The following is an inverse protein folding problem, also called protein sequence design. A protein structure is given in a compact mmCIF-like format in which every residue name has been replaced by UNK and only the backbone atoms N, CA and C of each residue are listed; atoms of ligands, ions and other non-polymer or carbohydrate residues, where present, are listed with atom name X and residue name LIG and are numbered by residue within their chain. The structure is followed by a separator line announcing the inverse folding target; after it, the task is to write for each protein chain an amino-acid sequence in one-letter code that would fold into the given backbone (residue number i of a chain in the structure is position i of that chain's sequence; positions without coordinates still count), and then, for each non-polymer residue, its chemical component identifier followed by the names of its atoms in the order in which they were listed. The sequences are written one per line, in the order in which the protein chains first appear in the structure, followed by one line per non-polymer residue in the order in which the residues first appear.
data_IF_932482980550
#
_entry.id   IF_932482980550
#
_cell.length_a   1.000
_cell.length_b   1.000
_cell.length_c   1.000
_cell.angle_alpha   90.00
_cell.angle_beta   90.00
_cell.angle_gamma   90.00
#
_symmetry.space_group_name_H-M   'P 1'
#
loop_
_entity.id
_entity.type
_entity.pdbx_description
1 polymer ?
#
# COMPACT_ATOMS: atom_id res chain seq x y z
N UNK A 1 8.06 -3.35 -1.54
CA UNK A 1 7.64 -1.88 -0.89
C UNK A 1 8.03 -2.78 0.59
N UNK A 2 8.66 -2.33 1.18
CA UNK A 2 8.82 -2.87 2.79
C UNK A 2 8.21 -1.76 3.77
N UNK A 3 7.20 -0.67 3.64
CA UNK A 3 6.80 0.15 4.69
C UNK A 3 6.75 1.27 3.89
N UNK A 4 7.73 2.75 4.28
CA UNK A 4 7.47 4.07 3.97
C UNK A 4 7.19 5.08 5.69
N UNK A 5 7.10 6.23 5.22
CA UNK A 5 7.03 7.21 6.30
C UNK A 5 8.41 7.91 6.48
N UNK A 6 9.65 7.43 6.39
CA UNK A 6 11.12 7.53 6.85
C UNK A 6 10.78 7.03 8.41
N UNK A 7 10.45 5.92 8.44
CA UNK A 7 10.77 5.21 9.52
C UNK A 7 10.34 3.52 9.09
N UNK A 8 11.49 2.49 9.77
CA UNK A 8 11.98 1.43 9.59
C UNK A 8 11.10 0.47 11.22
N UNK A 9 9.88 0.10 10.98
CA UNK A 9 9.31 -1.13 12.37
C UNK A 9 10.06 -1.83 12.53
N UNK A 10 9.89 -2.34 13.80
CA UNK A 10 10.87 -3.66 13.79
C UNK A 10 10.20 -4.98 13.22
N UNK A 11 8.81 -4.91 12.82
CA UNK A 11 7.88 -5.90 12.17
C UNK A 11 8.99 -6.15 10.13
N UNK A 12 8.90 -4.75 9.76
CA UNK A 12 9.50 -4.56 8.59
C UNK A 12 10.88 -5.11 8.69
N UNK A 13 11.67 -4.78 9.57
CA UNK A 13 12.78 -5.24 9.55
C UNK A 13 13.21 -6.72 9.81
N UNK A 14 12.47 -7.44 10.33
CA UNK A 14 12.21 -9.14 10.56
C UNK A 14 11.85 -9.52 9.16
N UNK A 15 11.06 -8.48 8.34
CA UNK A 15 10.63 -9.35 6.94
C UNK A 15 11.94 -9.17 6.04
N UNK A 16 11.88 -7.89 6.11
CA UNK A 16 13.42 -7.47 5.46
C UNK A 16 14.62 -8.41 5.87
N UNK A 17 15.04 -8.96 6.76
CA UNK A 17 15.85 -9.78 6.64
C UNK A 17 15.40 -11.49 6.29
N UNK A 18 14.69 -11.79 6.88
CA UNK A 18 14.13 -13.41 6.53
C UNK A 18 14.14 -13.35 4.79
N UNK A 19 13.02 -12.56 4.59
CA UNK A 19 12.71 -12.67 2.55
C UNK A 19 14.29 -12.32 1.91
N UNK A 20 15.24 -11.21 2.54
CA UNK A 20 16.89 -11.56 1.72
C UNK A 20 17.70 -12.66 1.92
N UNK A 21 17.32 -13.28 3.25
CA UNK A 21 18.12 -14.36 3.62
C UNK A 21 17.60 -15.92 2.75
N UNK A 22 16.50 -15.69 2.80
CA UNK A 22 15.35 -16.67 1.59
C UNK A 22 16.11 -16.62 0.45
N UNK A 23 15.59 -15.52 0.14
CA UNK A 23 16.65 -15.33 -1.49
C UNK A 23 17.98 -15.60 -1.40
N UNK A 24 19.05 -15.40 -0.50
CA UNK A 24 20.67 -15.75 -0.77
C UNK A 24 19.96 -17.55 -0.12
N UNK A 25 19.67 -18.24 0.38
CA UNK A 25 19.70 -19.31 -0.23
C UNK A 25 19.24 -20.24 -0.59
N UNK A 26 18.00 -19.28 -1.08
CA UNK A 26 17.54 -20.12 -3.10
C UNK A 26 18.28 -20.18 -4.00
N UNK A 27 19.57 -19.02 -3.89
CA UNK A 27 20.16 -18.62 -5.21
C UNK A 27 21.66 -19.29 -4.63
N UNK A 28 22.05 -20.51 -3.86
CA UNK A 28 22.79 -20.78 -3.37
C UNK A 28 24.11 -20.16 -2.52
N UNK A 29 23.82 -19.06 -2.52
CA UNK A 29 25.02 -18.07 -1.41
C UNK A 29 25.19 -17.92 -0.42
N UNK A 30 23.77 -18.37 0.83
CA UNK A 30 24.16 -18.96 1.94
C UNK A 30 23.75 -20.83 1.98
N UNK A 31 23.71 -20.80 3.01
CA UNK A 31 23.61 -22.61 3.26
C UNK A 31 22.00 -22.01 3.97
N UNK A 32 21.91 -23.66 4.06
CA UNK A 32 20.49 -23.93 4.51
C UNK A 32 19.15 -23.53 3.79
N UNK A 33 18.20 -24.34 4.71
CA UNK A 33 16.49 -24.25 3.90
C UNK A 33 15.78 -23.02 4.13
N UNK A 34 15.35 -22.44 2.09
CA UNK A 34 14.33 -21.66 2.55
C UNK A 34 13.25 -22.01 3.08
N UNK A 35 12.88 -20.95 3.67
CA UNK A 35 11.09 -21.07 4.58
C UNK A 35 10.43 -20.32 4.31
N UNK A 36 9.34 -20.72 4.13
CA UNK A 36 8.31 -20.67 3.03
C UNK A 36 7.33 -20.06 3.93
N UNK A 37 6.11 -19.56 3.34
CA UNK A 37 5.38 -18.84 4.75
C UNK A 37 4.57 -20.17 4.89
N UNK A 38 3.94 -21.38 3.59
CA UNK A 38 3.77 -22.78 4.55
C UNK A 38 4.55 -23.28 5.01
N UNK A 39 5.52 -22.89 5.15
CA UNK A 39 6.54 -24.11 6.50
C UNK A 39 6.69 -23.02 7.63
N UNK A 40 6.21 -21.73 7.83
CA UNK A 40 6.14 -20.75 9.19
C UNK A 40 4.96 -20.85 9.07
N UNK A 41 3.62 -21.18 9.08
CA UNK A 41 2.35 -21.18 9.07
C UNK A 41 1.82 -20.22 8.84
N UNK A 42 2.34 -19.17 7.64
CA UNK A 42 1.64 -17.87 7.81
C UNK A 42 0.51 -18.48 6.11
N UNK A 43 -0.62 -17.34 6.33
CA UNK A 43 -1.63 -17.26 5.27
C UNK A 43 -0.86 -17.41 4.11
N UNK A 44 -1.50 -17.76 2.78
CA UNK A 44 -0.76 -17.46 1.75
C UNK A 44 -0.19 -15.74 1.45
N UNK A 45 0.49 -15.92 0.38
CA UNK A 45 0.78 -14.30 0.14
C UNK A 45 -0.38 -13.20 -0.98
N UNK A 46 -0.46 -12.58 -0.64
CA UNK A 46 -1.11 -11.37 -1.69
C UNK A 46 -0.39 -10.94 -2.86
N UNK A 47 -0.86 -11.73 -3.75
CA UNK A 47 -0.50 -10.64 -5.25
C UNK A 47 -1.53 -9.71 -5.14
N UNK A 48 -0.78 -8.30 -5.41
CA UNK A 48 -1.78 -7.17 -5.88
C UNK A 48 -1.55 -6.91 -7.59
N UNK A 49 -2.88 -6.52 -8.38
CA UNK A 49 -2.35 -5.85 -9.60
C UNK A 49 -2.51 -4.40 -9.49
N UNK A 50 -1.60 -4.00 -9.88
CA UNK A 50 -1.66 -2.41 -9.53
C UNK A 50 -1.76 -1.85 -10.98
N UNK A 51 -1.72 -2.68 -12.30
CA UNK A 51 -1.56 -2.21 -13.73
C UNK A 51 -2.18 -0.99 -14.06
N UNK A 52 -3.55 -1.01 -13.54
CA UNK A 52 -4.36 -0.48 -13.68
C UNK A 52 -4.51 1.24 -13.24
N UNK A 53 -4.41 2.08 -14.51
CA UNK A 53 -4.19 3.53 -13.81
C UNK A 53 -5.42 4.40 -13.08
N UNK A 54 -6.51 3.55 -13.31
CA UNK A 54 -7.72 3.95 -12.13
C UNK A 54 -7.26 3.71 -11.09
N UNK A 55 -6.71 2.68 -10.26
CA UNK A 55 -5.91 2.89 -9.06
C UNK A 55 -4.71 3.64 -8.69
N UNK A 56 -4.69 4.72 -9.27
CA UNK A 56 -4.13 5.68 -8.72
C UNK A 56 -4.57 6.80 -8.48
N UNK A 57 -4.95 7.22 -7.41
CA UNK A 57 -5.83 8.56 -7.10
C UNK A 57 -4.92 9.51 -6.46
N UNK A 58 -4.88 10.90 -7.14
CA UNK A 58 -3.92 12.02 -7.06
C UNK A 58 -4.78 13.19 -6.31
N UNK A 59 -4.25 14.02 -5.48
CA UNK A 59 -4.53 14.93 -4.91
C UNK A 59 -5.09 16.02 -5.84
N UNK A 60 -6.39 16.96 -6.39
CA UNK A 60 -6.32 17.81 -7.27
C UNK A 60 -5.91 18.95 -6.88
N UNK A 61 -5.63 19.16 -5.41
CA UNK A 61 -5.24 20.84 -4.82
C UNK A 61 -4.50 20.47 -3.49
N UNK A 62 -3.93 21.43 -3.29
CA UNK A 62 -3.18 21.92 -2.16
C UNK A 62 -4.22 21.70 -0.68
N UNK A 63 -3.46 20.48 0.10
CA UNK A 63 -4.40 20.43 0.95
C UNK A 63 -3.34 19.79 1.98
N UNK A 64 -4.45 18.94 2.89
CA UNK A 64 -3.82 18.11 4.72
C UNK A 64 -4.64 17.09 4.12
N UNK A 65 -3.23 15.44 3.74
CA UNK A 65 -4.56 14.15 3.56
C UNK A 65 -4.86 13.56 4.91
N UNK A 66 -5.97 13.07 5.19
CA UNK A 66 -5.98 12.55 6.67
C UNK A 66 -6.94 11.11 5.38
N UNK A 67 -5.85 9.96 6.05
CA UNK A 67 -6.28 8.71 5.56
C UNK A 67 -7.56 8.04 6.77
N UNK A 68 -8.44 7.26 6.72
CA UNK A 68 -8.91 6.51 6.74
C UNK A 68 -9.28 5.71 7.10
N UNK A 69 -8.51 4.97 6.25
CA UNK A 69 -7.85 3.33 5.74
C UNK A 69 -5.60 2.95 5.90
N UNK A 70 -5.84 1.87 6.68
CA UNK A 70 -4.30 1.65 6.54
C UNK A 70 -4.53 0.87 5.74
N UNK A 71 -2.78 0.39 4.97
CA UNK A 71 -2.16 -0.18 3.85
C UNK A 71 -2.76 -1.60 4.71
N UNK A 72 -3.26 -2.32 3.23
CA UNK A 72 -3.81 -4.18 3.54
C UNK A 72 -5.01 -3.96 3.89
N UNK A 73 -5.87 -2.43 4.20
CA UNK A 73 -7.55 -3.13 4.37
C UNK A 73 -7.79 -3.26 3.05
N UNK A 74 -9.14 -3.72 2.69
CA UNK A 74 -9.92 -4.10 1.84
C UNK A 74 -11.30 -2.96 1.39
N UNK A 75 -11.21 -2.69 0.26
CA UNK A 75 -12.16 -1.57 -0.36
C UNK A 75 -13.10 -2.14 -0.87
N UNK A 76 -14.11 -1.93 -1.54
CA UNK A 76 -15.24 -1.64 -2.42
C UNK A 76 -15.28 -0.27 -3.44
N UNK A 77 -15.61 -0.13 -4.37
CA UNK A 77 -15.61 0.67 -5.15
C UNK A 77 -16.48 1.80 -4.31
N UNK A 78 -16.59 3.50 -4.45
CA UNK A 78 -17.19 3.91 -3.66
C UNK A 78 -16.84 4.35 -1.99
N UNK A 79 -15.87 3.39 -1.48
CA UNK A 79 -15.71 3.61 0.05
C UNK A 79 -14.50 4.36 0.10
N UNK A 80 -15.08 5.54 1.30
CA UNK A 80 -14.40 6.57 1.45
C UNK A 80 -12.65 5.94 2.06
N UNK A 81 -11.37 6.30 1.45
CA UNK A 81 -9.96 6.12 1.97
C UNK A 81 -9.53 7.17 2.61
N UNK A 82 -10.02 8.39 2.24
CA UNK A 82 -9.16 9.43 2.82
C UNK A 82 -10.47 10.83 2.76
N UNK A 83 -9.82 11.97 3.08
CA UNK A 83 -9.79 13.20 3.02
C UNK A 83 -8.81 14.42 2.84
N UNK A 84 -9.46 15.17 1.96
CA UNK A 84 -8.31 16.46 2.11
C UNK A 84 -9.22 17.52 2.27
N UNK A 85 -8.44 17.99 3.74
CA UNK A 85 -8.37 19.53 4.19
C UNK A 85 -8.14 20.43 3.32
N UNK A 86 -8.78 21.60 3.36
CA UNK A 86 -8.27 22.94 2.92
C UNK A 86 -8.12 23.70 3.92
N UNK A 87 -6.61 24.42 5.03
CA UNK A 87 -6.75 24.89 5.68
C UNK A 87 -6.80 26.99 5.63
N UNK A 88 -6.33 26.90 3.96
CA UNK A 88 -6.61 28.42 3.21
C UNK A 88 -8.37 28.01 3.35
N UNK A 89 -8.98 27.67 3.51
CA UNK A 89 -10.53 28.14 3.46
C UNK A 89 -11.09 27.22 4.02
N UNK A 90 -11.18 27.89 5.36
CA UNK A 90 -11.92 26.73 6.47
C UNK A 90 -13.57 26.50 6.92
N UNK A 91 -14.20 27.19 5.92
CA UNK A 91 -15.80 27.23 5.83
C UNK A 91 -16.04 25.97 4.57
N UNK A 92 -15.26 25.33 3.88
CA UNK A 92 -14.94 24.26 3.09
C UNK A 92 -15.12 22.88 3.64
N UNK A 93 -15.62 22.25 3.47
CA UNK A 93 -15.97 20.96 3.70
C UNK A 93 -14.74 19.79 3.17
N UNK A 94 -14.43 19.07 4.03
CA UNK A 94 -13.19 18.12 3.65
C UNK A 94 -13.62 17.49 2.15
N UNK A 95 -13.19 17.32 1.16
CA UNK A 95 -13.09 16.70 -0.10
C UNK A 95 -12.58 14.75 0.36
N UNK A 96 -13.88 13.83 0.16
CA UNK A 96 -13.84 12.55 0.49
C UNK A 96 -12.86 11.73 -0.83
N UNK A 97 -11.78 11.31 -0.61
CA UNK A 97 -11.13 10.46 -1.66
C UNK A 97 -11.73 9.17 -1.60
N UNK A 98 -12.56 8.45 -2.62
CA UNK A 98 -13.30 7.23 -3.18
C UNK A 98 -12.28 6.14 -3.23
N UNK A 99 -12.49 4.92 -3.08
CA UNK A 99 -11.90 3.83 -3.70
C UNK A 99 -12.83 3.71 -5.49
N UNK A 100 -11.97 4.31 -6.29
CA UNK A 100 -12.29 3.68 -7.98
C UNK A 100 -12.95 2.52 -7.88
N UNK A 101 -11.87 1.48 -7.73
CA UNK A 101 -12.69 0.08 -7.69
C UNK A 101 -12.48 -0.88 -6.33
N UNK A 102 -12.98 -1.85 -6.32
CA UNK A 102 -12.70 -2.69 -5.61
C UNK A 102 -11.20 -3.40 -5.64
N UNK A 103 -11.11 -3.69 -4.05
CA UNK A 103 -9.71 -3.73 -4.18
C UNK A 103 -8.70 -3.95 -2.88
N UNK A 104 -7.44 -3.39 -2.53
CA UNK A 104 -6.97 -3.71 -1.05
C UNK A 104 -6.16 -2.50 -1.32
N UNK A 105 -5.76 -1.11 -0.48
CA UNK A 105 -5.00 -0.43 -0.42
C UNK A 105 -3.47 -0.79 -0.22
N UNK A 106 -2.76 -0.23 -1.37
CA UNK A 106 -1.62 -0.89 -1.30
C UNK A 106 -0.84 0.21 -0.64
N UNK A 107 -1.33 1.50 -0.76
CA UNK A 107 -0.19 2.43 -0.48
C UNK A 107 -1.36 3.96 -0.23
N UNK A 108 -0.65 4.66 0.87
CA UNK A 108 -1.22 5.73 1.29
C UNK A 108 -0.17 6.95 1.24
N UNK A 109 -0.13 8.31 0.96
CA UNK A 109 0.07 9.17 1.63
C UNK A 109 0.94 9.59 2.91
N UNK A 110 2.53 9.26 3.09
CA UNK A 110 2.80 9.44 4.49
C UNK A 110 2.69 10.64 5.10
N UNK A 111 3.01 11.70 4.29
CA UNK A 111 3.19 13.20 4.77
C UNK A 111 2.04 13.54 4.53
N UNK A 112 1.79 14.81 5.33
CA UNK A 112 -0.04 14.85 5.16
C UNK A 112 -0.27 16.28 4.35
N UNK A 113 1.13 17.14 4.18
CA UNK A 113 0.91 17.98 3.40
C UNK A 113 0.25 17.79 2.03
N UNK A 114 -0.56 18.46 0.88
CA UNK A 114 -0.38 17.87 -0.47
C UNK A 114 -0.31 19.04 -1.36
N UNK A 115 0.00 18.94 -2.27
CA UNK A 115 0.20 19.88 -3.63
C UNK A 115 -0.72 19.11 -4.40
N UNK A 116 -1.37 20.18 -5.55
CA UNK A 116 -1.98 19.37 -6.63
C UNK A 116 -1.06 18.39 -7.71
N UNK A 117 -1.73 17.15 -8.25
CA UNK A 117 -0.76 16.43 -8.53
C UNK A 117 0.22 15.22 -7.83
N UNK A 118 0.00 15.52 -6.27
CA UNK A 118 0.33 14.64 -5.40
C UNK A 118 -0.42 12.72 -5.66
N UNK A 119 -0.02 12.18 -5.39
CA UNK A 119 -0.31 10.95 -4.97
C UNK A 119 -0.92 10.69 -3.21
N UNK A 120 -1.99 10.40 -3.52
CA UNK A 120 -2.64 10.46 -2.38
C UNK A 120 -2.76 9.14 -1.73
N UNK A 121 -3.57 8.12 -2.56
CA UNK A 121 -3.23 6.62 -2.38
C UNK A 121 -3.84 6.01 -3.71
N UNK A 122 -3.14 4.78 -3.54
CA UNK A 122 -3.11 3.47 -4.57
C UNK A 122 -3.49 2.29 -4.34
N UNK A 123 -4.83 1.82 -5.18
CA UNK A 123 -5.29 0.48 -5.37
C UNK A 123 -4.94 -0.60 -5.62
N UNK A 124 -4.44 -1.82 -5.58
CA UNK A 124 -4.92 -3.02 -6.38
C UNK A 124 -5.52 -4.09 -5.88
N UNK A 125 -5.70 -4.88 -7.46
CA UNK A 125 -6.86 -6.13 -7.28
C UNK A 125 -6.19 -7.10 -7.09
N UNK A 126 -6.52 -8.00 -5.60
CA UNK A 126 -5.92 -9.02 -5.45
C UNK A 126 -5.83 -10.30 -6.80
N UNK A 127 -4.83 -10.61 -7.08
CA UNK A 127 -5.28 -12.07 -8.20
C UNK A 127 -4.23 -12.92 -7.59
N UNK A 128 -4.59 -14.11 -8.57
CA UNK A 128 -3.56 -15.31 -7.99
C UNK A 128 -2.12 -15.59 -8.89
N UNK A 129 -1.43 -16.21 -8.34
CA UNK A 129 -0.02 -16.11 -8.76
C UNK A 129 0.22 -16.79 -10.91
N UNK A 130 -0.60 -17.26 -11.13
CA UNK A 130 -1.04 -18.13 -12.21
C UNK A 130 -1.19 -17.33 -13.39
N UNK A 131 -1.80 -15.73 -12.70
CA UNK A 131 -1.52 -14.06 -13.19
C UNK A 131 -0.53 -13.34 -13.20
N UNK A 132 -0.13 -13.81 -12.96
CA UNK A 132 1.36 -12.64 -12.98
C UNK A 132 1.92 -12.69 -14.60
N UNK A 133 1.82 -13.44 -15.71
CA UNK A 133 1.75 -12.99 -17.10
C UNK A 133 2.04 -11.76 -17.76
#
# INVERSE_FOLDING_TARGET
ELGGGGRVPAPVHRLAWSGLTNVLRHVGVLEGEVQTRASLGLPEAVILDGRDPVNYVIAEEDGIFEGLLEPGEPVRAGDPVARLWFPNHPARAPEVLRAPLDGILACIRAIPATEAGDGAFTLGQPIGAEELA
#
